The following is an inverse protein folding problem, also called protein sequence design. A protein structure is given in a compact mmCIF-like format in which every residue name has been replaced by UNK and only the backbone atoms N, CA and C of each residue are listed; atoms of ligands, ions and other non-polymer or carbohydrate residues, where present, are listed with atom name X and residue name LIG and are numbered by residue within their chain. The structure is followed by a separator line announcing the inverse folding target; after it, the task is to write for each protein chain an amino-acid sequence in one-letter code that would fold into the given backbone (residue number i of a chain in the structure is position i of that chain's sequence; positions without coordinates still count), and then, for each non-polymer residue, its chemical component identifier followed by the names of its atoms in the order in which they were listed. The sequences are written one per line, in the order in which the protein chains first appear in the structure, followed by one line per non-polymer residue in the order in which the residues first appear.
data_IF_402402901206
#
_entry.id   IF_402402901206
#
_cell.length_a   1.000
_cell.length_b   1.000
_cell.length_c   1.000
_cell.angle_alpha   90.00
_cell.angle_beta   90.00
_cell.angle_gamma   90.00
#
_symmetry.space_group_name_H-M   'P 1'
#
loop_
_entity.id
_entity.type
_entity.pdbx_description
1 polymer ?
#
# COMPACT_ATOMS: atom_id res chain seq x y z
N UNK A 1 36.15 -2.91 -14.97
CA UNK A 1 35.76 -3.64 -14.53
C UNK A 1 34.52 -4.04 -14.95
N UNK A 2 33.60 -4.86 -15.95
CA UNK A 2 32.04 -5.51 -15.96
C UNK A 2 31.53 -5.54 -14.89
N UNK A 3 30.26 -4.92 -14.60
CA UNK A 3 29.63 -5.33 -13.45
C UNK A 3 28.41 -5.61 -14.45
N UNK A 4 28.16 -7.01 -14.27
CA UNK A 4 27.16 -7.33 -15.16
C UNK A 4 25.24 -7.15 -14.48
N UNK A 5 24.13 -6.48 -15.05
CA UNK A 5 23.04 -6.34 -14.39
C UNK A 5 22.42 -7.59 -14.63
N UNK A 6 22.08 -8.03 -13.04
CA UNK A 6 20.64 -9.07 -13.20
C UNK A 6 19.46 -8.29 -13.26
N UNK A 7 19.19 -8.20 -14.26
CA UNK A 7 17.37 -7.90 -14.46
C UNK A 7 16.74 -9.28 -14.41
N UNK A 8 15.75 -9.31 -13.18
CA UNK A 8 15.22 -10.69 -13.44
C UNK A 8 13.39 -10.24 -13.35
N UNK A 9 13.18 -10.02 -14.90
CA UNK A 9 11.89 -9.73 -15.04
C UNK A 9 11.23 -11.48 -15.26
N UNK A 10 9.73 -10.75 -14.39
CA UNK A 10 8.99 -11.45 -14.46
C UNK A 10 7.46 -10.88 -14.53
N UNK A 11 7.78 -10.54 -15.79
CA UNK A 11 6.10 -9.77 -16.39
C UNK A 11 5.71 -10.88 -16.93
N UNK A 12 4.12 -11.81 -16.24
CA UNK A 12 3.57 -12.57 -17.43
C UNK A 12 3.18 -11.51 -18.72
N UNK A 13 3.47 -11.47 -19.55
CA UNK A 13 2.68 -11.10 -20.48
C UNK A 13 1.75 -12.13 -20.75
N UNK A 14 0.81 -11.36 -20.60
CA UNK A 14 -0.87 -11.86 -21.19
C UNK A 14 -0.98 -11.08 -22.89
N UNK A 15 -0.51 -12.16 -23.73
CA UNK A 15 -1.04 -12.39 -25.03
C UNK A 15 -1.68 -12.65 -25.62
N UNK A 16 -2.98 -11.74 -25.12
CA UNK A 16 -4.10 -11.57 -26.10
C UNK A 16 -3.85 -11.67 -27.58
N UNK A 17 -3.66 -12.99 -28.58
CA UNK A 17 -3.83 -13.81 -29.09
C UNK A 17 -5.24 -12.90 -30.09
N UNK A 18 -4.62 -12.16 -31.22
CA UNK A 18 -5.50 -11.80 -32.20
C UNK A 18 -5.83 -13.25 -33.60
N UNK A 19 -6.88 -13.86 -32.71
CA UNK A 19 -6.77 -14.81 -33.89
C UNK A 19 -7.55 -14.07 -35.56
N UNK A 20 -6.87 -14.08 -36.80
CA UNK A 20 -7.37 -13.58 -37.72
C UNK A 20 -8.23 -14.48 -38.56
N UNK A 21 -9.72 -14.36 -38.47
CA UNK A 21 -10.58 -14.79 -38.91
C UNK A 21 -10.45 -14.82 -40.57
N UNK A 22 -10.34 -15.60 -40.89
CA UNK A 22 -10.19 -16.04 -42.37
C UNK A 22 -11.72 -15.69 -43.02
N UNK A 23 -12.29 -14.97 -43.92
CA UNK A 23 -13.93 -15.13 -44.44
C UNK A 23 -13.71 -16.31 -45.15
N UNK A 24 -14.56 -17.62 -45.02
CA UNK A 24 -15.16 -18.49 -45.74
C UNK A 24 -16.31 -17.97 -46.15
N UNK A 25 -16.74 -17.25 -47.44
CA UNK A 25 -17.85 -17.10 -48.17
C UNK A 25 -18.72 -18.10 -47.80
N UNK A 26 -20.10 -17.75 -46.58
CA UNK A 26 -21.01 -19.07 -46.70
C UNK A 26 -21.89 -18.86 -47.63
N UNK A 27 -22.41 -20.30 -47.96
CA UNK A 27 -23.59 -20.27 -48.93
C UNK A 27 -24.72 -20.13 -48.49
N UNK A 28 -25.88 -19.50 -49.10
CA UNK A 28 -26.88 -18.87 -48.19
C UNK A 28 -27.63 -20.49 -48.47
N UNK A 29 -27.72 -21.20 -47.39
CA UNK A 29 -28.91 -21.90 -47.25
C UNK A 29 -30.66 -21.59 -46.65
N UNK A 30 -31.21 -21.61 -47.28
CA UNK A 30 -32.35 -21.32 -47.44
C UNK A 30 -33.27 -21.56 -45.39
N UNK A 31 -33.06 -20.06 -45.11
CA UNK A 31 -33.03 -20.10 -43.24
C UNK A 31 -34.84 -19.79 -43.12
N UNK A 32 -35.69 -19.53 -44.11
CA UNK A 32 -37.56 -19.41 -43.52
C UNK A 32 -38.07 -20.79 -43.18
N UNK A 33 -37.05 -21.64 -42.65
CA UNK A 33 -38.07 -23.00 -42.17
C UNK A 33 -37.38 -22.82 -40.71
N UNK A 34 -37.28 -22.49 -39.94
CA UNK A 34 -36.27 -22.83 -38.70
C UNK A 34 -37.04 -21.53 -37.44
N UNK A 35 -37.49 -20.55 -38.31
CA UNK A 35 -38.09 -19.31 -37.21
C UNK A 35 -39.25 -20.24 -37.06
N UNK A 36 -39.52 -20.76 -36.34
CA UNK A 36 -40.62 -20.96 -35.00
C UNK A 36 -40.37 -19.48 -34.00
N UNK A 37 -41.80 -18.90 -34.07
CA UNK A 37 -41.76 -17.83 -33.12
C UNK A 37 -40.80 -18.84 -31.63
N UNK A 38 -40.30 -18.92 -31.26
CA UNK A 38 -39.19 -18.97 -29.76
C UNK A 38 -39.68 -17.73 -29.34
N UNK A 39 -40.07 -17.74 -28.49
CA UNK A 39 -40.46 -16.66 -27.38
C UNK A 39 -38.77 -16.16 -27.25
N UNK A 40 -38.67 -15.08 -27.73
CA UNK A 40 -37.79 -13.64 -27.96
C UNK A 40 -37.31 -13.70 -26.42
N UNK A 41 -35.98 -14.27 -26.23
CA UNK A 41 -36.07 -13.51 -23.98
C UNK A 41 -36.30 -11.96 -24.26
N UNK A 42 -37.66 -12.45 -23.38
CA UNK A 42 -38.20 -10.97 -22.64
C UNK A 42 -36.28 -10.29 -22.25
N UNK A 43 -36.02 -8.93 -22.98
CA UNK A 43 -34.96 -8.12 -22.69
C UNK A 43 -35.81 -7.43 -21.55
N UNK A 44 -35.51 -7.95 -20.17
CA UNK A 44 -35.59 -7.14 -19.28
C UNK A 44 -34.98 -5.89 -19.69
N UNK A 45 -35.79 -4.92 -19.41
CA UNK A 45 -34.78 -3.72 -19.86
C UNK A 45 -34.29 -3.68 -18.48
N UNK A 46 -32.90 -2.98 -19.14
CA UNK A 46 -31.46 -2.73 -17.97
C UNK A 46 -32.38 -1.75 -17.47
N UNK A 47 -32.76 -2.08 -16.13
CA UNK A 47 -32.73 -0.94 -15.67
C UNK A 47 -31.01 -0.17 -14.90
N UNK A 48 -31.41 0.76 -15.83
CA UNK A 48 -29.79 2.09 -15.47
C UNK A 48 -29.94 1.91 -13.98
N UNK A 49 -29.23 1.19 -13.32
CA UNK A 49 -28.71 1.33 -11.96
C UNK A 49 -27.85 2.48 -11.38
N UNK A 50 -29.27 3.61 -11.69
CA UNK A 50 -28.24 4.83 -10.54
C UNK A 50 -29.17 4.88 -9.16
N UNK A 51 -27.41 4.18 -8.46
CA UNK A 51 -28.22 3.62 -6.87
C UNK A 51 -26.70 3.97 -6.38
N UNK A 52 -26.83 4.48 -4.80
CA UNK A 52 -26.24 4.42 -3.80
C UNK A 52 -25.73 3.15 -3.25
N UNK A 53 -24.56 2.89 -2.80
CA UNK A 53 -23.96 1.39 -1.99
C UNK A 53 -23.10 1.71 -1.07
N UNK A 54 -23.41 0.84 -0.40
CA UNK A 54 -21.97 0.79 0.57
C UNK A 54 -21.52 -0.44 0.69
N UNK A 55 -20.05 -0.26 1.20
CA UNK A 55 -19.38 -1.39 1.16
C UNK A 55 -18.29 -1.67 2.31
N UNK A 56 -17.73 -2.36 2.64
CA UNK A 56 -17.07 -3.17 3.71
C UNK A 56 -15.95 -4.34 2.87
N UNK A 57 -14.88 -4.27 3.61
CA UNK A 57 -13.64 -4.71 2.84
C UNK A 57 -12.72 -5.26 3.92
N UNK A 58 -12.16 -6.43 4.32
CA UNK A 58 -11.14 -7.23 4.64
C UNK A 58 -9.85 -7.44 3.45
N UNK A 59 -8.76 -6.86 3.70
CA UNK A 59 -8.17 -6.82 2.85
C UNK A 59 -6.55 -8.07 3.68
N UNK A 60 -5.82 -8.00 2.93
CA UNK A 60 -4.20 -8.40 3.77
C UNK A 60 -3.25 -8.74 2.75
N UNK A 61 -2.51 -8.10 3.18
CA UNK A 61 -1.25 -7.45 2.27
C UNK A 61 -0.50 -8.63 2.22
N UNK A 62 -0.03 -9.09 0.86
CA UNK A 62 0.79 -10.16 0.21
C UNK A 62 1.99 -9.11 -0.04
N UNK A 63 2.21 -8.12 -0.19
CA UNK A 63 3.71 -8.11 -0.48
C UNK A 63 3.69 -6.25 0.16
N UNK A 64 4.88 -5.51 1.15
CA UNK A 64 4.99 -4.32 0.89
C UNK A 64 6.40 -4.36 0.59
N UNK A 65 6.75 -2.85 -0.26
CA UNK A 65 7.70 -2.56 -0.37
C UNK A 65 8.29 -1.10 -0.05
N UNK A 66 9.67 -1.21 0.32
CA UNK A 66 9.82 0.32 1.08
C UNK A 66 10.37 1.06 0.56
N UNK A 67 10.87 1.87 0.04
CA UNK A 67 12.25 2.57 -0.29
C UNK A 67 13.11 3.00 0.82
N UNK A 68 14.27 2.66 0.83
CA UNK A 68 15.65 2.56 2.25
C UNK A 68 15.33 4.10 2.58
N UNK A 69 14.79 3.69 4.02
CA UNK A 69 14.48 4.86 5.03
C UNK A 69 15.74 5.75 5.31
N UNK A 70 15.89 6.85 5.88
CA UNK A 70 16.96 7.58 6.07
C UNK A 70 17.37 8.12 7.74
N UNK A 71 18.27 8.14 8.10
CA UNK A 71 18.49 9.08 9.65
C UNK A 71 19.21 9.58 9.16
N UNK A 72 19.39 10.87 10.46
CA UNK A 72 20.84 11.30 10.69
C UNK A 72 20.68 11.27 12.51
N UNK A 73 21.89 11.50 12.66
CA UNK A 73 22.76 11.69 13.93
C UNK A 73 22.70 13.25 14.39
N UNK A 74 23.05 13.29 15.37
CA UNK A 74 22.82 15.14 15.56
C UNK A 74 23.75 15.30 16.60
N UNK A 75 25.02 15.82 16.98
CA UNK A 75 26.48 16.54 17.57
C UNK A 75 26.07 17.74 18.36
N UNK A 76 26.42 18.02 19.72
CA UNK A 76 26.53 19.07 20.48
C UNK A 76 27.12 20.38 19.19
N UNK A 77 28.03 20.21 18.60
CA UNK A 77 28.51 21.02 17.58
C UNK A 77 27.86 21.97 16.80
N UNK A 78 26.19 21.38 16.70
CA UNK A 78 24.87 21.18 15.47
C UNK A 78 25.99 20.89 14.21
N UNK A 79 26.03 19.46 14.23
CA UNK A 79 26.50 18.49 13.29
C UNK A 79 25.92 17.70 13.00
N UNK A 80 24.96 17.79 11.86
CA UNK A 80 24.22 16.69 11.52
C UNK A 80 24.75 16.08 10.84
N UNK A 81 24.29 14.15 11.07
CA UNK A 81 25.23 13.70 10.11
C UNK A 81 24.53 12.79 9.56
N UNK A 82 24.47 11.84 8.24
CA UNK A 82 23.50 11.04 7.42
C UNK A 82 24.07 9.51 8.36
N UNK A 83 23.19 8.62 8.80
CA UNK A 83 23.66 7.37 9.26
C UNK A 83 23.36 6.26 8.02
N UNK A 84 23.91 5.20 7.78
CA UNK A 84 24.07 4.04 7.23
C UNK A 84 22.80 3.67 7.68
N UNK A 85 21.31 3.37 6.79
CA UNK A 85 20.60 2.02 7.25
C UNK A 85 20.99 0.60 6.13
N UNK A 86 20.89 -0.32 7.52
CA UNK A 86 21.78 -1.42 6.90
C UNK A 86 20.63 -2.56 6.42
N UNK A 87 19.39 -2.89 7.15
CA UNK A 87 18.44 -2.99 6.76
C UNK A 87 17.11 -2.56 7.32
N UNK A 88 15.84 -2.84 6.85
CA UNK A 88 14.61 -2.16 6.99
C UNK A 88 13.61 -2.65 6.68
N UNK A 89 12.66 -3.55 7.53
CA UNK A 89 11.60 -4.29 7.49
C UNK A 89 10.30 -3.24 8.18
N UNK A 90 8.96 -3.31 7.22
CA UNK A 90 7.88 -2.83 7.65
C UNK A 90 7.12 -4.17 7.10
N UNK A 91 5.99 -4.26 8.11
CA UNK A 91 4.79 -5.61 8.13
C UNK A 91 3.58 -4.29 8.39
N UNK A 92 2.89 -5.26 7.48
CA UNK A 92 1.33 -4.91 7.26
C UNK A 92 0.49 -6.61 7.40
N UNK A 93 -0.33 -6.57 7.92
CA UNK A 93 -0.48 -7.81 7.83
C UNK A 93 -1.95 -8.09 6.93
N UNK A 94 -3.12 -7.13 8.12
CA UNK A 94 -4.29 -7.10 7.79
C UNK A 94 -5.16 -6.00 7.65
N UNK A 95 -5.84 -5.36 6.97
CA UNK A 95 -6.74 -4.09 6.69
C UNK A 95 -7.89 -4.43 6.53
N UNK A 96 -8.64 -3.40 7.54
CA UNK A 96 -10.34 -3.23 7.24
C UNK A 96 -10.79 -1.87 6.64
N UNK A 97 -11.67 -1.44 5.80
CA UNK A 97 -11.79 -1.00 5.44
C UNK A 97 -13.95 -0.55 5.06
N UNK A 98 -14.05 0.40 4.83
CA UNK A 98 -15.16 0.72 4.65
C UNK A 98 -15.89 2.32 3.67
N UNK A 99 -16.77 2.29 2.72
CA UNK A 99 -17.08 3.41 1.91
C UNK A 99 -18.55 3.65 1.24
N UNK A 100 -18.63 4.27 1.08
CA UNK A 100 -20.09 4.64 0.75
C UNK A 100 -19.71 4.92 -0.81
N UNK A 101 -20.56 4.37 -2.27
CA UNK A 101 -20.27 4.80 -3.22
C UNK A 101 -22.19 4.81 -4.35
N UNK A 102 -21.56 5.53 -5.87
CA UNK A 102 -22.90 5.63 -6.27
C UNK A 102 -22.10 4.77 -7.42
N UNK A 103 -23.16 4.38 -8.29
CA UNK A 103 -23.21 3.92 -9.46
C UNK A 103 -23.85 4.64 -10.81
N UNK A 104 -23.22 5.28 -11.38
CA UNK A 104 -23.54 6.34 -12.44
C UNK A 104 -24.42 5.50 -13.89
N UNK A 105 -23.23 4.75 -13.90
CA UNK A 105 -23.73 3.79 -15.17
C UNK A 105 -23.90 2.41 -14.93
N UNK A 106 -24.36 1.32 -15.88
CA UNK A 106 -24.01 -0.10 -15.44
C UNK A 106 -22.24 -0.49 -16.08
N UNK A 107 -21.60 0.84 -16.33
CA UNK A 107 -20.40 0.76 -16.84
C UNK A 107 -19.17 1.22 -15.51
N UNK A 108 -19.41 2.22 -15.13
CA UNK A 108 -19.10 3.33 -14.34
C UNK A 108 -19.86 3.19 -12.69
N UNK A 109 -18.91 3.16 -12.21
CA UNK A 109 -19.09 3.56 -10.57
C UNK A 109 -17.89 4.60 -9.87
N UNK A 110 -18.11 5.12 -8.50
CA UNK A 110 -17.45 5.52 -8.33
C UNK A 110 -17.90 5.25 -6.40
N UNK A 111 -16.29 5.39 -5.49
CA UNK A 111 -16.63 5.54 -3.93
C UNK A 111 -15.86 6.52 -3.67
N UNK A 112 -16.35 6.72 -2.16
CA UNK A 112 -15.65 7.53 -1.11
C UNK A 112 -15.02 6.05 0.10
N UNK A 113 -13.73 5.77 0.42
CA UNK A 113 -13.70 4.40 1.12
C UNK A 113 -12.35 5.32 2.30
N UNK A 114 -12.52 4.78 3.27
CA UNK A 114 -11.66 4.86 4.92
C UNK A 114 -11.17 3.27 4.88
N UNK A 115 -10.11 3.34 4.30
CA UNK A 115 -9.40 1.91 4.92
C UNK A 115 -8.31 2.33 6.30
N UNK A 116 -8.04 1.25 7.06
CA UNK A 116 -7.56 0.65 8.62
C UNK A 116 -6.42 0.20 8.36
N UNK A 117 -4.90 0.27 8.44
CA UNK A 117 -4.44 -0.80 8.78
C UNK A 117 -3.47 -0.71 9.70
N UNK A 118 -2.78 -1.51 10.38
CA UNK A 118 -1.97 -1.92 11.65
C UNK A 118 -0.54 -2.34 11.02
N UNK A 119 0.39 -1.39 11.62
CA UNK A 119 1.46 -2.36 11.02
C UNK A 119 2.75 -2.04 12.28
N UNK A 120 3.85 -2.49 12.11
CA UNK A 120 4.87 -2.39 12.39
C UNK A 120 6.18 -2.40 11.59
N UNK A 121 7.08 -2.16 12.32
CA UNK A 121 8.49 -1.56 11.48
C UNK A 121 9.44 -1.75 12.49
N UNK A 122 10.79 -2.39 11.93
CA UNK A 122 12.22 -2.00 12.45
C UNK A 122 12.97 -2.09 11.71
N UNK A 123 14.16 -0.60 11.84
CA UNK A 123 15.11 -0.55 11.16
C UNK A 123 16.04 -0.64 11.71
N UNK A 124 17.25 -1.32 11.11
CA UNK A 124 18.44 -1.45 11.43
C UNK A 124 19.56 -0.17 10.81
N UNK A 125 20.23 0.25 11.55
CA UNK A 125 21.83 1.40 10.64
C UNK A 125 22.45 0.97 11.47
N UNK A 126 23.88 1.90 11.19
CA UNK A 126 25.41 2.08 11.38
C UNK A 126 25.36 3.30 11.58
N UNK A 127 26.13 4.36 12.14
CA UNK A 127 26.74 5.33 12.07
C UNK A 127 27.73 6.03 13.60
N UNK A 128 28.42 6.86 13.02
CA UNK A 128 29.23 7.58 13.99
C UNK A 128 28.90 8.14 15.21
N UNK A 129 28.91 8.26 16.33
CA UNK A 129 28.98 9.11 17.73
C UNK A 129 27.27 8.96 17.85
N UNK A 130 26.63 7.55 17.62
CA UNK A 130 25.16 7.27 17.75
C UNK A 130 24.96 6.93 19.10
N UNK A 131 26.26 6.45 20.06
CA UNK A 131 26.31 5.96 21.40
C UNK A 131 26.99 7.59 22.16
N UNK A 132 26.95 8.28 21.50
CA UNK A 132 28.20 9.27 22.00
C UNK A 132 28.31 10.02 23.86
N UNK A 133 27.33 9.61 24.28
CA UNK A 133 26.91 9.20 25.78
C UNK A 133 27.67 8.49 26.66
N UNK A 134 27.69 7.32 26.03
CA UNK A 134 28.54 6.14 26.56
C UNK A 134 29.78 5.84 26.20
N UNK A 135 30.22 6.44 24.90
CA UNK A 135 31.33 5.57 24.06
C UNK A 135 32.26 7.11 23.69
N UNK A 136 33.39 6.91 23.41
CA UNK A 136 34.52 7.79 23.20
C UNK A 136 34.22 8.46 22.05
N UNK A 137 34.53 9.72 21.52
CA UNK A 137 34.34 10.31 20.07
C UNK A 137 34.50 9.69 19.45
N UNK A 138 33.51 9.45 17.98
CA UNK A 138 33.96 8.76 16.86
C UNK A 138 33.95 7.61 16.70
N UNK A 139 33.44 6.75 17.87
CA UNK A 139 32.79 5.22 18.33
C UNK A 139 31.32 4.92 17.22
N UNK A 140 31.99 4.10 16.15
CA UNK A 140 30.45 3.41 15.20
C UNK A 140 29.45 2.57 15.98
N UNK A 141 28.45 2.78 16.33
CA UNK A 141 27.81 2.44 16.89
C UNK A 141 26.33 1.84 15.81
N UNK A 142 25.61 0.44 16.69
CA UNK A 142 24.71 -0.11 15.62
C UNK A 142 23.27 0.54 15.90
N UNK A 143 22.72 0.61 15.83
CA UNK A 143 21.24 0.77 16.30
C UNK A 143 20.42 0.28 15.65
N UNK A 144 19.22 -0.07 16.26
CA UNK A 144 17.94 -1.12 16.31
C UNK A 144 16.88 -0.49 16.79
N UNK A 145 15.96 0.34 15.69
CA UNK A 145 14.49 1.06 16.26
C UNK A 145 13.71 0.36 15.86
N UNK A 146 12.64 0.21 16.45
CA UNK A 146 11.38 -0.54 16.53
C UNK A 146 10.26 0.20 16.97
N UNK A 147 8.99 -0.20 16.08
CA UNK A 147 7.95 0.55 16.65
C UNK A 147 6.61 -0.02 15.69
N UNK A 148 5.50 0.61 16.52
CA UNK A 148 4.32 0.42 15.80
C UNK A 148 3.78 1.53 14.56
N UNK A 149 3.00 1.62 13.60
CA UNK A 149 2.28 2.63 13.31
C UNK A 149 1.06 2.10 12.68
N UNK A 150 0.07 3.17 12.75
CA UNK A 150 -1.11 3.04 12.13
C UNK A 150 -1.73 3.83 10.92
N UNK A 151 -2.37 3.52 9.86
CA UNK A 151 -1.97 4.27 8.23
C UNK A 151 -3.78 4.41 8.55
N UNK A 152 -4.40 5.22 8.38
CA UNK A 152 -5.93 5.54 8.17
C UNK A 152 -5.58 6.31 6.46
N UNK A 153 -6.51 5.21 5.34
CA UNK A 153 -6.34 5.78 4.43
C UNK A 153 -7.47 6.67 3.67
N UNK A 154 -7.85 7.76 3.27
CA UNK A 154 -9.16 8.28 2.70
C UNK A 154 -9.01 8.56 1.35
N UNK A 155 -9.58 7.70 0.69
CA UNK A 155 -9.60 7.14 -0.88
C UNK A 155 -10.91 7.47 -1.41
N UNK A 156 -10.86 8.37 -2.94
CA UNK A 156 -11.75 8.63 -3.73
C UNK A 156 -10.97 7.73 -5.15
N UNK A 157 -12.09 6.87 -5.30
CA UNK A 157 -11.77 5.68 -6.20
C UNK A 157 -13.06 5.66 -7.57
N UNK A 158 -12.60 5.70 -8.45
CA UNK A 158 -13.23 4.81 -9.68
C UNK A 158 -13.17 3.93 -10.08
N UNK A 159 -14.02 3.57 -10.82
CA UNK A 159 -14.16 1.97 -11.51
C UNK A 159 -14.82 1.50 -12.66
N UNK A 160 -14.30 0.61 -13.41
CA UNK A 160 -15.06 0.06 -14.50
C UNK A 160 -15.22 -0.69 -15.00
N UNK A 161 -16.82 -1.50 -14.87
CA UNK A 161 -17.46 -2.60 -14.88
C UNK A 161 -17.18 -3.41 -16.18
N UNK A 162 -16.49 -4.22 -16.53
CA UNK A 162 -16.63 -4.73 -17.85
C UNK A 162 -18.17 -5.61 -18.59
N UNK A 163 -18.65 -5.80 -17.83
CA UNK A 163 -19.99 -6.40 -18.06
C UNK A 163 -19.93 -7.59 -17.46
N UNK A 164 -21.01 -8.20 -16.93
CA UNK A 164 -21.18 -9.31 -16.22
C UNK A 164 -21.89 -10.64 -17.24
N UNK A 165 -21.22 -11.65 -16.80
CA UNK A 165 -20.86 -13.11 -17.22
C UNK A 165 -21.41 -13.60 -16.53
N UNK A 166 -22.97 -14.42 -16.58
CA UNK A 166 -22.82 -15.71 -15.22
C UNK A 166 -22.60 -15.52 -13.54
N UNK A 167 -23.03 -13.79 -13.48
CA UNK A 167 -23.43 -13.14 -12.68
C UNK A 167 -21.45 -12.93 -11.95
N UNK A 168 -20.50 -13.08 -12.71
CA UNK A 168 -19.35 -12.49 -12.56
C UNK A 168 -19.78 -11.42 -13.31
N UNK A 169 -18.39 -10.14 -12.61
CA UNK A 169 -18.42 -8.79 -13.08
C UNK A 169 -17.10 -8.21 -12.96
N UNK A 170 -16.16 -8.88 -13.95
CA UNK A 170 -14.83 -8.01 -13.42
C UNK A 170 -14.46 -6.93 -13.68
N UNK A 171 -14.02 -6.00 -12.67
CA UNK A 171 -13.66 -4.30 -12.73
C UNK A 171 -12.73 -4.24 -12.85
N UNK A 172 -11.78 -3.12 -12.90
CA UNK A 172 -10.66 -2.25 -12.73
C UNK A 172 -10.89 -0.77 -12.45
N UNK A 173 -10.00 -0.18 -11.43
CA UNK A 173 -10.25 1.13 -10.76
C UNK A 173 -9.11 1.41 -10.51
N UNK A 174 -9.28 2.81 -10.48
CA UNK A 174 -8.34 3.80 -9.71
C UNK A 174 -8.48 4.73 -8.71
N UNK A 175 -7.52 4.99 -7.79
CA UNK A 175 -8.08 6.34 -6.95
C UNK A 175 -6.59 6.93 -6.21
N UNK A 176 -7.62 7.96 -6.22
CA UNK A 176 -6.29 8.78 -5.51
C UNK A 176 -6.81 9.62 -3.95
N UNK A 177 -6.51 9.68 -3.27
CA UNK A 177 -6.30 10.42 -2.01
C UNK A 177 -5.01 11.10 -1.11
N UNK A 178 -5.53 10.69 1.00
CA UNK A 178 -4.47 10.58 1.46
C UNK A 178 -4.52 9.54 2.38
N UNK A 179 -3.36 9.29 2.95
CA UNK A 179 -2.86 8.17 4.25
C UNK A 179 -3.06 9.11 5.01
N UNK A 180 -3.25 9.10 6.33
CA UNK A 180 -2.23 9.88 7.96
C UNK A 180 -1.79 8.21 7.67
N UNK A 181 -0.02 8.65 8.14
CA UNK A 181 0.56 7.69 8.54
C UNK A 181 0.82 7.67 10.00
N UNK A 182 0.87 7.28 11.20
CA UNK A 182 0.99 8.00 12.42
C UNK A 182 2.04 6.76 12.96
N UNK A 183 2.91 7.33 13.62
CA UNK A 183 4.07 5.97 14.56
C UNK A 183 3.54 6.31 15.80
N UNK A 184 3.36 5.35 16.07
CA UNK A 184 3.61 5.15 18.11
C UNK A 184 4.94 5.79 18.88
N UNK A 185 5.18 5.06 19.88
CA UNK A 185 6.33 5.40 20.33
C UNK A 185 7.50 4.49 19.67
N UNK A 186 8.04 4.96 19.53
CA UNK A 186 9.57 4.23 19.20
C UNK A 186 10.66 3.56 19.58
N UNK A 187 11.21 3.35 20.05
CA UNK A 187 12.75 2.35 20.83
C UNK A 187 13.19 2.38 19.95
N UNK A 188 14.76 2.87 20.46
CA UNK A 188 15.76 2.31 19.53
C UNK A 188 17.33 2.24 20.44
N UNK A 189 17.70 0.83 20.32
CA UNK A 189 18.57 0.81 21.12
C UNK A 189 19.89 0.60 20.44
N UNK A 190 20.96 1.43 20.85
CA UNK A 190 22.27 1.38 20.52
C UNK A 190 23.30 0.68 20.83
N UNK A 191 24.17 0.32 20.27
CA UNK A 191 24.87 -0.87 20.52
C UNK A 191 26.66 -0.38 20.29
N UNK A 192 28.05 -0.53 20.70
CA UNK A 192 28.69 -0.15 20.05
C UNK A 192 29.73 -1.62 19.46
N UNK A 193 29.69 -1.05 18.38
CA UNK A 193 30.57 -2.13 17.04
C UNK A 193 31.85 -2.05 17.26
N UNK A 194 32.37 -1.08 17.59
CA UNK A 194 34.08 -0.88 17.59
C UNK A 194 34.35 -1.90 18.40
N UNK A 195 34.66 -3.15 18.40
CA UNK A 195 35.20 -3.79 19.48
C UNK A 195 36.74 -3.46 20.06
N UNK A 196 36.90 -3.79 21.29
CA UNK A 196 38.05 -3.40 22.36
C UNK A 196 38.58 -2.41 22.47
N UNK A 197 38.37 -1.92 23.77
CA UNK A 197 38.69 -0.51 24.14
C UNK A 197 38.26 0.98 23.90
N UNK A 198 37.40 1.09 22.59
CA UNK A 198 36.54 1.97 22.11
C UNK A 198 35.52 2.37 22.72
N UNK A 199 34.86 1.28 23.19
CA UNK A 199 32.91 1.23 23.79
C UNK A 199 33.59 0.84 25.80
N UNK A 200 33.69 2.29 26.26
CA UNK A 200 34.30 2.60 27.69
C UNK A 200 32.99 1.94 28.72
N UNK A 201 32.11 1.79 27.94
CA UNK A 201 30.68 0.97 29.01
C UNK A 201 30.16 -0.25 27.82
N UNK A 202 29.96 -1.62 27.96
CA UNK A 202 29.38 -2.04 27.40
C UNK A 202 27.80 -2.57 27.25
N UNK A 203 27.06 -1.48 28.06
CA UNK A 203 25.81 -1.48 27.96
C UNK A 203 24.74 -0.54 26.92
N UNK A 204 24.23 -1.48 26.12
CA UNK A 204 23.31 -0.37 25.54
C UNK A 204 22.22 0.47 25.66
N UNK A 205 22.30 1.82 24.70
CA UNK A 205 22.13 3.02 25.26
C UNK A 205 20.84 2.16 24.57
N UNK A 206 19.45 2.55 25.39
CA UNK A 206 18.08 2.67 25.22
C UNK A 206 17.58 4.18 24.92
N UNK A 207 16.97 4.91 24.15
CA UNK A 207 16.14 6.04 24.22
C UNK A 207 14.79 5.60 23.44
N UNK A 208 13.88 6.43 24.22
CA UNK A 208 12.77 6.33 23.30
C UNK A 208 12.40 7.86 22.82
N UNK A 209 11.74 7.90 21.18
CA UNK A 209 11.09 8.43 20.52
C UNK A 209 9.95 9.20 20.12
N UNK A 210 9.65 10.22 20.41
CA UNK A 210 7.90 9.80 19.89
C UNK A 210 7.98 10.25 18.38
N UNK A 211 6.97 9.16 17.94
CA UNK A 211 6.76 8.95 16.51
C UNK A 211 5.80 10.46 15.97
N UNK A 212 6.27 9.97 14.55
CA UNK A 212 5.70 11.09 13.68
C UNK A 212 4.08 11.00 13.24
N UNK A 213 3.29 11.68 12.81
CA UNK A 213 1.96 11.65 12.42
C UNK A 213 1.75 12.85 11.15
N UNK A 214 1.85 12.31 9.81
CA UNK A 214 1.93 12.99 8.61
C UNK A 214 0.90 12.62 7.95
N UNK A 215 0.16 13.31 6.90
CA UNK A 215 -0.68 13.28 5.90
C UNK A 215 0.05 13.28 4.43
N UNK A 216 0.14 11.89 4.09
CA UNK A 216 0.59 11.59 2.91
C UNK A 216 -0.14 11.24 1.60
N UNK A 217 -0.03 11.83 0.30
CA UNK A 217 -0.53 12.04 -0.85
C UNK A 217 -0.40 10.14 -1.47
N UNK A 218 -1.57 9.90 -1.74
CA UNK A 218 -1.93 8.48 -2.40
C UNK A 218 -2.40 8.08 -3.32
N UNK A 219 -2.15 6.98 -4.10
CA UNK A 219 -2.46 6.81 -5.07
C UNK A 219 -3.18 5.47 -5.03
N UNK A 220 -4.03 4.73 -6.20
CA UNK A 220 -4.07 3.18 -5.98
C UNK A 220 -5.00 2.76 -6.99
N UNK A 221 -3.96 1.55 -7.65
CA UNK A 221 -4.78 1.07 -8.77
C UNK A 221 -5.43 -0.54 -8.57
N UNK A 222 -6.45 -1.14 -8.81
CA UNK A 222 -7.48 -2.07 -8.20
C UNK A 222 -7.42 -2.63 -9.53
N UNK A 223 -7.94 -3.82 -9.74
CA UNK A 223 -8.64 -4.95 -10.16
C UNK A 223 -8.71 -5.78 -9.58
N UNK A 224 -10.14 -6.76 -9.85
CA UNK A 224 -10.75 -7.68 -9.51
C UNK A 224 -12.15 -8.12 -10.44
N UNK A 225 -12.80 -9.09 -9.46
CA UNK A 225 -14.46 -10.11 -9.90
C UNK A 225 -15.05 -9.61 -8.55
N UNK A 226 -16.48 -8.88 -9.26
CA UNK A 226 -17.30 -9.19 -8.46
C UNK A 226 -18.54 -10.32 -8.82
N UNK A 227 -18.84 -10.80 -7.34
CA UNK A 227 -20.15 -12.09 -7.90
C UNK A 227 -21.53 -11.39 -7.65
N UNK A 228 -22.29 -11.46 -7.83
CA UNK A 228 -24.02 -11.01 -7.55
C UNK A 228 -24.66 -12.19 -6.82
N UNK A 229 -24.63 -12.17 -5.49
CA UNK A 229 -25.50 -13.06 -4.57
C UNK A 229 -26.77 -13.07 -4.54
N UNK A 230 -27.76 -11.51 -5.30
CA UNK A 230 -28.72 -11.24 -5.53
C UNK A 230 -28.65 -9.90 -6.09
N UNK A 231 -29.96 -9.41 -6.48
CA UNK A 231 -30.06 -7.93 -6.65
C UNK A 231 -29.51 -6.77 -5.76
N UNK A 232 -29.14 -6.99 -4.49
CA UNK A 232 -28.61 -6.19 -3.32
C UNK A 232 -27.31 -6.69 -2.84
N UNK A 233 -27.32 -7.33 -2.72
CA UNK A 233 -25.73 -7.97 -2.25
C UNK A 233 -24.71 -8.53 -3.41
N UNK A 234 -23.34 -7.99 -3.39
CA UNK A 234 -22.76 -8.69 -4.42
C UNK A 234 -21.47 -8.46 -3.51
N UNK A 235 -20.32 -9.40 -4.12
CA UNK A 235 -19.26 -9.94 -3.10
C UNK A 235 -17.81 -9.41 -3.87
N UNK A 236 -17.22 -9.06 -3.71
CA UNK A 236 -15.82 -8.72 -4.18
C UNK A 236 -14.55 -9.64 -4.13
N UNK A 237 -14.14 -10.19 -4.73
CA UNK A 237 -12.67 -10.08 -4.25
C UNK A 237 -11.73 -9.37 -6.00
N UNK A 238 -10.80 -8.93 -5.31
CA UNK A 238 -9.81 -7.90 -5.54
C UNK A 238 -7.93 -7.68 -5.12
N UNK A 239 -7.53 -6.77 -5.90
CA UNK A 239 -6.33 -6.95 -5.92
C UNK A 239 -6.06 -4.89 -5.65
N UNK A 240 -5.48 -4.75 -4.80
CA UNK A 240 -5.21 -3.07 -4.60
C UNK A 240 -3.82 -3.11 -4.64
N UNK A 241 -2.93 -2.44 -5.58
CA UNK A 241 -1.75 -1.90 -5.20
C UNK A 241 -1.95 -0.62 -5.08
N UNK A 242 -1.60 -0.30 -4.13
CA UNK A 242 -1.44 1.53 -3.93
C UNK A 242 0.07 1.84 -3.46
N UNK A 243 0.28 3.40 -3.51
CA UNK A 243 1.59 3.77 -3.44
C UNK A 243 1.43 5.66 -2.63
N UNK A 244 2.20 5.06 -1.45
CA UNK A 244 2.33 6.28 -0.13
C UNK A 244 3.42 7.11 -0.42
N UNK A 245 2.91 8.38 -0.64
CA UNK A 245 4.45 9.38 -0.59
C UNK A 245 5.22 8.84 0.79
N UNK A 246 6.31 9.71 0.16
CA UNK A 246 7.46 9.23 1.59
C UNK A 246 6.94 10.44 2.64
N UNK A 247 7.63 10.21 4.41
CA UNK A 247 7.48 11.27 4.92
C UNK A 247 8.23 11.12 6.58
N UNK A 248 8.53 11.68 7.38
CA UNK A 248 8.93 11.61 8.83
C UNK A 248 8.18 10.42 9.70
N UNK A 249 9.50 9.69 10.47
CA UNK A 249 8.99 8.20 10.74
C UNK A 249 8.65 9.01 12.53
N UNK A 250 9.95 9.68 12.71
CA UNK A 250 9.89 10.44 14.20
C UNK A 250 11.28 11.31 14.13
N UNK A 251 11.06 12.10 15.32
CA UNK A 251 12.12 13.84 15.49
C UNK A 251 12.97 13.02 16.68
N UNK A 252 14.23 13.73 16.69
CA UNK A 252 14.77 13.98 17.76
C UNK A 252 14.19 14.04 19.18
N UNK A 253 14.74 12.65 19.73
CA UNK A 253 14.53 13.06 21.70
C UNK A 253 14.86 14.11 22.16
N UNK A 254 14.29 14.07 23.38
CA UNK A 254 13.77 15.45 24.29
C UNK A 254 15.45 16.09 24.33
N UNK A 255 15.85 15.15 24.91
CA UNK A 255 17.86 15.06 25.34
C UNK A 255 18.08 15.98 24.11
N UNK A 256 18.03 15.46 22.95
CA UNK A 256 19.01 15.87 21.91
C UNK A 256 18.24 17.65 21.49
N UNK A 257 17.26 17.46 21.12
CA UNK A 257 16.31 18.56 21.05
C UNK A 257 17.01 19.71 22.03
N UNK A 258 16.76 19.55 23.33
CA UNK A 258 17.57 20.63 24.65
C UNK A 258 18.72 21.01 23.93
N UNK A 259 19.61 20.53 23.44
CA UNK A 259 20.62 20.58 22.52
C UNK A 259 20.95 21.20 21.25
N UNK A 260 19.66 21.27 20.73
CA UNK A 260 19.75 22.24 20.06
C UNK A 260 19.41 21.46 18.69
N UNK A 261 19.18 20.33 18.61
CA UNK A 261 18.74 19.46 17.50
C UNK A 261 17.36 19.44 16.84
N UNK A 262 17.13 20.08 15.50
CA UNK A 262 15.52 20.12 15.32
C UNK A 262 15.47 19.66 14.19
N UNK A 263 13.71 19.35 13.60
CA UNK A 263 13.33 18.48 12.63
C UNK A 263 13.31 17.29 12.66
N UNK A 264 13.21 16.39 11.67
CA UNK A 264 13.03 14.82 11.54
C UNK A 264 14.36 13.98 11.37
N UNK A 265 14.93 13.55 12.73
CA UNK A 265 15.75 12.66 12.96
C UNK A 265 16.25 11.42 11.86
N UNK A 266 14.32 10.49 11.34
CA UNK A 266 14.44 9.71 10.64
C UNK A 266 12.92 9.53 9.54
N UNK A 267 13.65 9.32 8.62
CA UNK A 267 12.04 9.27 7.24
C UNK A 267 11.84 8.15 6.56
N UNK A 268 11.02 8.23 6.29
CA UNK A 268 10.51 6.97 5.07
C UNK A 268 10.79 7.48 3.84
N UNK A 269 11.39 6.38 2.89
CA UNK A 269 11.28 6.97 1.62
C UNK A 269 9.72 6.92 0.41
N UNK A 270 8.59 6.36 1.48
CA UNK A 270 7.41 5.97 1.07
C UNK A 270 7.25 4.23 1.67
N UNK A 271 6.06 4.07 0.78
CA UNK A 271 6.02 2.45 0.41
C UNK A 271 5.14 2.38 -0.56
N UNK A 272 5.08 1.03 -1.09
CA UNK A 272 4.11 0.31 -2.09
C UNK A 272 3.49 -0.67 -1.23
N UNK A 273 2.02 -1.09 -1.63
CA UNK A 273 1.36 -2.17 -0.93
C UNK A 273 0.51 -2.55 -2.00
N UNK A 274 1.19 -4.45 -1.83
CA UNK A 274 0.04 -5.04 -2.59
C UNK A 274 -0.75 -6.03 -1.62
N UNK A 275 -1.67 -5.53 -2.07
CA UNK A 275 -2.94 -6.32 -1.14
C UNK A 275 -4.01 -6.55 -1.92
N UNK A 276 -4.40 -8.41 -1.43
CA UNK A 276 -5.27 -8.57 -1.59
C UNK A 276 -7.04 -8.67 -0.82
N UNK A 277 -7.77 -8.21 -1.89
CA UNK A 277 -8.95 -7.87 -0.62
C UNK A 277 -10.32 -8.97 -0.99
N UNK A 278 -10.99 -8.76 -0.17
CA UNK A 278 -12.56 -9.23 0.27
C UNK A 278 -13.03 -8.40 0.54
N UNK A 279 -14.33 -8.05 -0.17
CA UNK A 279 -15.41 -7.18 0.12
C UNK A 279 -16.74 -7.57 -0.25
N UNK A 280 -18.08 -6.65 0.78
CA UNK A 280 -19.13 -6.82 0.34
C UNK A 280 -19.55 -5.34 -0.08
N UNK A 281 -20.45 -5.41 -1.05
CA UNK A 281 -21.35 -4.35 -1.24
C UNK A 281 -23.15 -4.32 -0.85
N UNK A 282 -23.55 -3.35 -0.90
CA UNK A 282 -24.67 -3.52 -0.55
C UNK A 282 -25.54 -2.37 -0.95
N UNK A 283 -26.29 -2.94 -2.13
CA UNK A 283 -27.04 -1.74 -2.74
C UNK A 283 -28.73 -1.32 -2.03
N UNK A 284 -28.89 -0.04 -2.37
CA UNK A 284 -30.32 0.42 -1.48
C UNK A 284 -31.23 -0.17 -2.63
N UNK A 285 -31.27 -0.73 -3.31
CA UNK A 285 -32.91 -1.02 -4.31
C UNK A 285 -32.11 -2.81 -4.72
#
# INVERSE_FOLDING_TARGET
MRKLLKCSSLIGIFCLGVSTVATTSAIAADLDRIISPMNAPTIKPVEVGNGWYLRGDIGYTAKQENDAPSFNTFSVANNYRAGTVTTSSFEDDFSIGGGIGYRFTDMFRGDVTLDLVKGSFAVNGTGLDLCASTSPASTTCSINSSGQYDNYMAMVNGYADLGTIAGFTPYVGAGVGFTKVAYGEITSTGTCVDGGGACGATTDVVSSHSGSSDWRKTWALMAGVSYDLNDQIKVDLGYKYSNVEAGDIYGYSADAAALGASGSQSSDGGFERHEVRLGMRLSTW
#
